data_IF_564338890579
#
_entry.id   IF_564338890579
#
_cell.length_a   1.000
_cell.length_b   1.000
_cell.length_c   1.000
_cell.angle_alpha   90.00
_cell.angle_beta   90.00
_cell.angle_gamma   90.00
#
_symmetry.space_group_name_H-M   'P 1'
#
loop_
_entity.id
_entity.type
_entity.pdbx_description
1 polymer ?
#
# COMPACT_ATOMS: atom_id res chain seq x y z
N UNK A 1 -13.23 27.94 -7.46
CA UNK A 1 -13.10 26.80 -6.67
C UNK A 1 -11.08 26.92 -5.72
N UNK A 2 -11.03 26.30 -4.50
CA UNK A 2 -10.26 26.73 -4.02
C UNK A 2 -9.27 25.09 -4.39
N UNK A 3 -7.98 25.50 -3.97
CA UNK A 3 -7.27 23.93 -4.21
C UNK A 3 -5.89 23.96 -3.49
N UNK A 4 -5.67 22.91 -2.91
CA UNK A 4 -4.92 22.35 -1.92
C UNK A 4 -3.72 21.59 -2.54
N UNK A 5 -2.37 22.17 -2.19
CA UNK A 5 -1.60 20.64 -3.13
C UNK A 5 -0.15 20.46 -2.53
N UNK A 6 0.60 19.87 -2.54
CA UNK A 6 2.26 19.52 -2.26
C UNK A 6 2.75 19.27 -3.70
N UNK A 7 3.95 19.75 -3.56
CA UNK A 7 4.91 18.85 -4.77
C UNK A 7 5.98 18.70 -4.32
N UNK A 8 6.43 17.65 -4.72
CA UNK A 8 8.00 17.32 -3.97
C UNK A 8 9.03 18.33 -4.97
N UNK A 9 10.22 18.89 -4.16
CA UNK A 9 10.68 19.29 -5.14
C UNK A 9 11.70 19.35 -6.54
N UNK A 10 12.01 17.93 -6.16
CA UNK A 10 12.41 17.72 -7.46
C UNK A 10 11.42 17.01 -8.46
N UNK A 11 10.11 17.74 -8.75
CA UNK A 11 9.58 17.53 -9.64
C UNK A 11 9.00 19.07 -10.18
N UNK A 12 9.02 20.42 -9.77
CA UNK A 12 9.26 21.82 -10.02
C UNK A 12 8.54 21.56 -11.64
N UNK A 13 9.72 21.22 -12.12
CA UNK A 13 9.38 21.31 -13.77
C UNK A 13 7.61 20.78 -14.39
N UNK A 14 7.06 19.54 -13.80
CA UNK A 14 5.71 18.94 -13.81
C UNK A 14 4.85 19.93 -13.23
N UNK A 15 4.91 21.38 -12.55
CA UNK A 15 3.81 21.97 -11.77
C UNK A 15 2.56 21.77 -12.20
N UNK A 16 2.92 22.05 -13.73
CA UNK A 16 1.37 22.36 -14.69
C UNK A 16 0.70 20.75 -14.80
N UNK A 17 1.07 19.92 -14.78
CA UNK A 17 0.98 18.72 -14.86
C UNK A 17 -0.24 18.62 -13.45
N UNK A 18 0.47 18.67 -12.32
CA UNK A 18 -0.26 18.63 -11.08
C UNK A 18 -1.49 19.45 -11.28
N UNK A 19 -1.28 20.55 -11.53
CA UNK A 19 -2.36 21.97 -11.37
C UNK A 19 -3.21 21.52 -12.28
N UNK A 20 -3.54 20.73 -13.69
CA UNK A 20 -4.24 20.70 -13.91
C UNK A 20 -4.81 18.92 -14.47
N UNK A 21 -4.27 18.51 -13.84
CA UNK A 21 -4.05 17.20 -13.20
C UNK A 21 -5.66 16.18 -13.67
N UNK A 22 -6.90 17.13 -13.25
CA UNK A 22 -8.13 16.34 -13.50
C UNK A 22 -8.08 16.63 -15.22
N UNK A 23 -8.01 17.49 -16.06
CA UNK A 23 -8.26 17.10 -17.25
C UNK A 23 -7.07 15.90 -17.98
N UNK A 24 -5.87 15.69 -17.50
CA UNK A 24 -4.73 14.73 -18.02
C UNK A 24 -5.75 13.57 -17.97
N UNK A 25 -6.13 13.30 -16.07
CA UNK A 25 -6.91 12.38 -15.84
C UNK A 25 -7.96 11.68 -16.53
N UNK A 26 -8.83 12.99 -17.21
CA UNK A 26 -9.94 12.45 -18.16
C UNK A 26 -9.89 11.70 -19.40
N UNK A 27 -8.45 12.74 -20.05
CA UNK A 27 -8.31 12.38 -21.58
C UNK A 27 -7.50 10.84 -21.70
N UNK A 28 -6.73 10.66 -20.15
CA UNK A 28 -5.97 9.62 -20.76
C UNK A 28 -6.65 8.04 -20.62
N UNK A 29 -6.66 7.53 -20.92
CA UNK A 29 -7.78 5.96 -21.12
C UNK A 29 -7.04 4.52 -20.68
N UNK A 30 -5.63 4.75 -20.04
CA UNK A 30 -4.58 3.81 -19.81
C UNK A 30 -4.77 3.35 -18.01
N UNK A 31 -6.01 2.95 -17.51
CA UNK A 31 -6.41 2.34 -16.69
C UNK A 31 -5.73 1.24 -16.04
N UNK A 32 -5.14 0.91 -15.22
CA UNK A 32 -4.66 0.06 -15.15
C UNK A 32 -5.76 -0.76 -13.25
N UNK A 33 -5.95 0.65 -12.81
CA UNK A 33 -7.10 -0.19 -11.72
C UNK A 33 -8.58 0.67 -11.71
N UNK A 34 -9.56 0.02 -11.95
CA UNK A 34 -10.70 0.67 -11.43
C UNK A 34 -11.87 -0.52 -10.58
N UNK A 35 -11.91 0.30 -9.32
CA UNK A 35 -12.52 0.09 -8.85
C UNK A 35 -13.30 1.14 -7.72
N UNK A 36 -12.74 1.07 -6.09
CA UNK A 36 -13.74 2.37 -4.96
C UNK A 36 -12.57 3.51 -5.66
N UNK A 37 -11.38 3.12 -6.15
CA UNK A 37 -10.36 4.29 -6.50
C UNK A 37 -9.84 3.94 -7.82
N UNK A 38 -9.79 4.99 -8.75
CA UNK A 38 -9.36 4.57 -10.07
C UNK A 38 -7.89 5.24 -10.65
N UNK A 39 -7.17 4.24 -10.82
CA UNK A 39 -5.66 4.46 -11.08
C UNK A 39 -5.01 4.53 -12.37
N UNK A 40 -4.52 5.51 -13.10
CA UNK A 40 -4.03 5.32 -14.31
C UNK A 40 -2.27 5.75 -14.57
N UNK A 41 -2.20 4.94 -15.57
CA UNK A 41 -0.54 5.75 -16.20
C UNK A 41 -0.66 7.06 -16.45
N UNK A 42 -0.21 7.82 -16.07
CA UNK A 42 -0.23 8.90 -17.38
C UNK A 42 1.73 9.46 -17.93
N UNK A 43 2.17 9.42 -19.04
CA UNK A 43 2.97 9.77 -19.06
C UNK A 43 3.10 11.48 -19.30
N UNK A 44 4.39 12.03 -18.53
CA UNK A 44 4.31 13.54 -18.93
C UNK A 44 5.31 13.99 -18.85
N UNK A 45 6.36 15.04 -19.63
CA UNK A 45 7.56 14.95 -20.03
C UNK A 45 8.61 14.07 -19.52
N UNK A 46 8.27 12.87 -19.95
CA UNK A 46 8.89 11.69 -19.93
C UNK A 46 9.10 10.83 -18.58
N UNK A 47 8.52 11.20 -17.97
CA UNK A 47 8.13 10.63 -16.57
C UNK A 47 6.81 9.73 -16.40
N UNK A 48 6.88 8.55 -16.62
CA UNK A 48 5.65 7.89 -16.16
C UNK A 48 5.44 8.10 -14.79
N UNK A 49 4.02 8.13 -14.62
CA UNK A 49 3.40 8.32 -13.45
C UNK A 49 2.08 7.83 -13.10
N UNK A 50 2.35 7.14 -12.36
CA UNK A 50 0.59 6.91 -11.81
C UNK A 50 0.27 7.60 -10.85
N UNK A 51 -1.10 8.25 -11.25
CA UNK A 51 -2.66 9.19 -10.61
C UNK A 51 -3.28 8.61 -10.31
N UNK A 52 -3.32 8.13 -8.99
CA UNK A 52 -4.83 7.56 -8.00
C UNK A 52 -5.63 8.75 -8.13
N UNK A 53 -6.85 8.48 -8.59
CA UNK A 53 -8.02 9.34 -7.91
C UNK A 53 -8.64 8.85 -7.13
N UNK A 54 -9.09 9.15 -5.87
CA UNK A 54 -9.82 8.91 -4.70
C UNK A 54 -11.18 9.27 -5.01
N UNK A 55 -12.37 8.61 -4.72
CA UNK A 55 -13.50 8.49 -4.71
C UNK A 55 -14.05 9.82 -3.94
N UNK A 56 -14.74 10.39 -4.30
CA UNK A 56 -15.53 11.74 -3.98
C UNK A 56 -16.51 10.97 -2.61
N UNK A 57 -15.91 11.55 -1.36
CA UNK A 57 -16.99 11.10 -0.38
C UNK A 57 -18.09 11.89 0.01
N UNK A 58 -19.24 11.31 0.59
CA UNK A 58 -20.72 11.86 1.27
C UNK A 58 -20.27 12.98 1.32
N UNK A 59 -21.29 13.81 1.91
CA UNK A 59 -21.14 15.39 1.91
C UNK A 59 -20.75 15.14 3.32
N UNK A 60 -21.09 14.22 4.14
CA UNK A 60 -20.62 14.43 5.82
C UNK A 60 -19.18 13.97 5.88
N UNK A 61 -18.29 13.05 5.15
CA UNK A 61 -17.56 13.15 5.05
C UNK A 61 -16.67 14.05 4.53
N UNK A 62 -17.33 14.45 3.18
CA UNK A 62 -16.97 16.44 2.95
C UNK A 62 -16.36 17.38 3.82
N UNK A 63 -17.27 17.32 4.48
CA UNK A 63 -17.29 18.13 5.86
C UNK A 63 -16.28 17.71 6.61
N UNK A 64 -15.96 16.50 7.08
CA UNK A 64 -14.78 16.25 7.75
C UNK A 64 -13.61 16.15 6.86
N UNK A 65 -13.72 15.75 5.72
CA UNK A 65 -11.90 15.90 5.39
C UNK A 65 -11.63 17.45 4.61
N UNK A 66 -12.63 18.65 4.89
CA UNK A 66 -12.24 20.07 4.97
C UNK A 66 -11.78 20.94 5.96
N UNK A 67 -12.33 20.36 6.79
CA UNK A 67 -12.06 20.76 8.55
C UNK A 67 -11.14 19.92 9.92
N UNK A 68 -11.57 18.89 9.35
CA UNK A 68 -10.93 18.08 10.67
C UNK A 68 -10.13 16.81 10.16
N UNK A 69 -9.94 16.24 9.22
CA UNK A 69 -9.01 14.96 8.61
C UNK A 69 -8.40 15.29 7.11
N UNK A 70 -7.15 15.34 7.33
CA UNK A 70 -6.46 14.98 6.22
C UNK A 70 -7.15 14.12 5.00
N UNK A 71 -7.21 14.31 3.90
CA UNK A 71 -7.33 13.45 2.74
C UNK A 71 -6.75 11.98 2.75
N UNK A 72 -7.30 11.25 1.94
CA UNK A 72 -6.07 9.67 1.56
C UNK A 72 -5.23 10.29 0.78
N UNK A 73 -5.38 11.21 -0.31
CA UNK A 73 -4.22 11.74 -1.52
C UNK A 73 -3.06 12.66 -0.08
N UNK A 74 -3.29 13.33 0.40
CA UNK A 74 -2.85 13.84 1.41
C UNK A 74 -1.75 13.02 2.26
N UNK A 75 -2.29 12.45 2.51
CA UNK A 75 -1.97 11.11 3.78
C UNK A 75 -0.77 10.00 2.92
N UNK A 76 -1.30 9.62 1.92
CA UNK A 76 -0.05 8.48 0.43
C UNK A 76 0.51 9.45 0.40
N UNK A 77 0.89 11.12 -0.05
CA UNK A 77 2.10 11.36 0.34
C UNK A 77 3.03 11.54 1.50
N UNK A 78 2.52 12.31 2.12
CA UNK A 78 2.93 12.31 3.49
C UNK A 78 3.72 10.71 4.22
N UNK A 79 3.34 9.73 3.67
CA UNK A 79 3.31 8.24 4.21
C UNK A 79 4.64 8.01 3.28
N UNK A 80 4.17 7.91 1.86
CA UNK A 80 5.55 8.19 1.05
C UNK A 80 6.65 8.85 1.43
N UNK A 81 6.38 9.85 1.71
CA UNK A 81 7.84 10.87 2.11
C UNK A 81 8.28 10.04 3.62
N UNK A 82 7.78 9.93 4.32
CA UNK A 82 7.54 9.47 5.66
C UNK A 82 8.88 7.77 5.54
N UNK A 83 8.20 6.36 4.75
CA UNK A 83 8.67 5.80 4.06
C UNK A 83 9.90 5.25 3.76
N UNK A 84 10.23 6.79 3.11
CA UNK A 84 11.52 7.06 1.84
C UNK A 84 12.68 7.06 3.23
N UNK A 85 12.34 8.55 4.57
CA UNK A 85 12.90 8.48 4.88
C UNK A 85 13.53 7.47 5.66
N UNK A 86 13.00 6.41 6.45
CA UNK A 86 13.07 5.68 6.60
C UNK A 86 13.81 4.47 6.32
N UNK A 87 14.32 4.65 4.80
CA UNK A 87 14.48 3.41 3.82
C UNK A 87 13.63 2.41 3.60
N UNK A 88 12.79 2.64 3.43
CA UNK A 88 11.70 1.65 3.02
C UNK A 88 10.89 1.69 1.58
N UNK A 89 11.07 0.91 0.49
CA UNK A 89 10.53 1.59 -0.83
C UNK A 89 9.44 1.50 -0.94
N UNK A 90 8.81 2.87 -1.51
CA UNK A 90 7.01 2.68 -2.08
C UNK A 90 7.79 3.45 -3.39
N UNK A 91 6.90 3.51 -4.03
CA UNK A 91 6.71 4.28 -5.27
C UNK A 91 6.79 5.99 -5.07
N UNK A 92 8.03 6.72 -5.96
CA UNK A 92 8.57 8.39 -5.39
C UNK A 92 7.17 8.88 -5.67
N UNK A 93 6.89 9.58 -4.18
CA UNK A 93 6.00 10.57 -4.80
C UNK A 93 6.18 11.60 -5.49
N UNK A 94 5.57 12.17 -6.19
CA UNK A 94 5.52 13.75 -6.89
C UNK A 94 5.05 15.25 -6.04
N UNK A 95 3.52 14.12 -5.63
CA UNK A 95 2.27 15.30 -5.04
C UNK A 95 1.41 14.94 -4.89
N UNK A 96 0.41 15.64 -4.29
CA UNK A 96 -0.72 15.42 -4.49
C UNK A 96 -2.10 17.00 -4.36
N UNK A 97 -2.69 16.89 -4.71
CA UNK A 97 -3.81 17.87 -4.52
C UNK A 97 -5.11 17.90 -4.48
N UNK A 98 -5.96 18.69 -4.21
CA UNK A 98 -7.00 18.65 -3.59
C UNK A 98 -7.80 19.68 -3.75
N UNK A 99 -9.07 18.99 -4.50
CA UNK A 99 -9.85 20.71 -4.39
C UNK A 99 -11.17 20.40 -4.21
N UNK A 100 -11.86 21.75 -3.37
CA UNK A 100 -13.16 22.66 -2.91
C UNK A 100 -13.86 23.32 -3.76
N UNK A 101 -14.98 23.02 -3.41
CA UNK A 101 -16.11 23.89 -3.74
C UNK A 101 -17.04 23.84 -2.58
N UNK A 102 -17.69 25.33 -2.85
CA UNK A 102 -18.63 25.68 -1.77
C UNK A 102 -18.16 25.59 -0.29
N UNK A 103 -16.77 25.41 0.38
CA UNK A 103 -16.29 24.90 1.41
C UNK A 103 -16.06 23.61 1.87
N UNK A 104 -16.70 22.75 0.89
CA UNK A 104 -16.64 21.06 1.03
C UNK A 104 -15.37 20.60 -0.20
N UNK A 105 -14.88 19.44 0.71
CA UNK A 105 -14.21 18.90 0.01
C UNK A 105 -14.35 17.90 -1.27
N UNK A 106 -13.58 17.72 -2.44
CA UNK A 106 -14.25 17.02 -3.42
C UNK A 106 -13.66 16.60 -4.43
N UNK A 107 -12.71 15.90 -5.17
CA UNK A 107 -11.92 15.54 -5.55
C UNK A 107 -10.25 15.57 -4.76
N UNK A 108 -9.42 14.79 -5.02
CA UNK A 108 -8.16 14.59 -4.75
C UNK A 108 -7.55 13.02 -5.27
N UNK A 109 -6.40 13.91 -5.64
CA UNK A 109 -5.34 13.17 -5.98
C UNK A 109 -3.98 12.87 -5.79
N UNK A 110 -3.53 11.59 -5.98
CA UNK A 110 -1.55 10.99 -5.09
C UNK A 110 -1.16 10.89 -6.36
N UNK A 111 0.08 11.53 -7.14
CA UNK A 111 0.81 11.39 -8.04
C UNK A 111 1.95 10.21 -7.46
N UNK A 112 2.76 9.50 -7.73
CA UNK A 112 3.82 8.80 -7.79
C UNK A 112 4.43 8.76 -9.47
N UNK A 113 5.84 8.22 -8.76
CA UNK A 113 6.64 7.63 -10.24
C UNK A 113 5.69 6.08 -10.10
N UNK A 114 5.59 5.53 -11.82
CA UNK A 114 5.58 4.34 -12.01
C UNK A 114 6.63 3.48 -11.48
N UNK A 115 6.65 2.15 -10.86
CA UNK A 115 7.30 1.41 -10.95
C UNK A 115 7.17 0.54 -11.47
N UNK A 116 8.43 -0.18 -12.17
CA UNK A 116 7.82 -1.45 -12.95
C UNK A 116 8.30 -2.34 -11.98
N UNK A 117 7.67 -3.45 -12.06
CA UNK A 117 7.60 -4.69 -11.02
C UNK A 117 7.46 -6.33 -11.96
N UNK A 118 7.84 -7.13 -11.73
CA UNK A 118 7.67 -7.95 -11.93
C UNK A 118 6.24 -8.98 -11.56
N UNK A 119 5.82 -8.83 -10.03
CA UNK A 119 4.28 -9.50 -9.82
C UNK A 119 4.26 -9.22 -8.45
N UNK A 120 3.16 -8.85 -8.09
CA UNK A 120 3.30 -9.11 -6.80
C UNK A 120 3.36 -10.18 -5.50
N UNK A 121 3.46 -10.03 -4.47
CA UNK A 121 3.91 -11.33 -3.43
C UNK A 121 2.43 -12.27 -3.62
N UNK A 122 1.31 -12.12 -4.45
CA UNK A 122 0.00 -12.90 -4.53
C UNK A 122 0.88 -14.02 -5.35
N UNK A 123 1.77 -13.82 -6.17
CA UNK A 123 2.54 -14.57 -7.34
C UNK A 123 3.11 -15.70 -5.97
N UNK A 124 3.62 -15.83 -5.69
CA UNK A 124 4.75 -16.46 -4.47
C UNK A 124 4.14 -17.01 -3.86
N UNK A 125 3.00 -16.91 -3.21
CA UNK A 125 1.73 -17.81 -2.21
C UNK A 125 1.08 -18.00 -3.01
N UNK A 126 0.44 -17.97 -4.32
CA UNK A 126 -0.53 -18.40 -4.62
C UNK A 126 0.27 -19.98 -6.23
N UNK A 127 1.31 -19.45 -6.09
CA UNK A 127 1.99 -20.48 -7.32
C UNK A 127 3.25 -21.38 -6.39
N UNK A 128 2.97 -22.34 -6.37
CA UNK A 128 3.87 -23.44 -5.69
C UNK A 128 5.03 -23.69 -6.73
N UNK A 129 4.73 -23.86 -8.19
CA UNK A 129 6.29 -24.07 -8.93
C UNK A 129 6.64 -22.65 -9.72
N UNK A 130 6.76 -21.64 -8.66
CA UNK A 130 7.58 -20.28 -9.07
C UNK A 130 8.71 -20.81 -8.59
N UNK A 131 9.69 -20.26 -9.65
CA UNK A 131 10.80 -20.88 -9.05
C UNK A 131 11.38 -19.56 -8.01
N UNK A 132 12.58 -19.54 -7.39
CA UNK A 132 12.98 -19.08 -6.43
C UNK A 132 11.92 -18.80 -5.04
N UNK A 133 10.67 -19.43 -5.42
CA UNK A 133 9.85 -18.90 -4.29
C UNK A 133 9.56 -18.98 -2.48
N UNK A 134 10.58 -19.56 -2.45
CA UNK A 134 10.99 -19.74 -0.63
C UNK A 134 12.07 -18.47 -0.72
N UNK A 135 12.99 -18.53 -1.36
CA UNK A 135 13.63 -17.05 -1.67
C UNK A 135 12.74 -16.01 -1.21
N UNK A 136 11.85 -15.93 -2.15
CA UNK A 136 11.05 -14.47 -2.24
C UNK A 136 10.31 -14.25 -1.00
N UNK A 137 9.68 -15.58 -0.51
CA UNK A 137 9.24 -15.39 0.88
C UNK A 137 9.93 -15.25 1.82
N UNK A 138 11.22 -15.49 1.89
CA UNK A 138 12.06 -15.23 3.25
C UNK A 138 12.21 -13.85 3.11
N UNK A 139 13.04 -13.27 1.46
CA UNK A 139 12.98 -11.46 1.38
C UNK A 139 11.84 -10.55 1.91
N UNK A 140 10.87 -11.24 1.29
CA UNK A 140 9.74 -10.89 1.52
C UNK A 140 9.85 -10.53 3.64
N UNK A 141 9.36 -11.46 4.20
CA UNK A 141 9.51 -11.69 5.11
C UNK A 141 10.61 -10.59 5.92
N UNK A 142 11.70 -10.63 5.81
CA UNK A 142 12.98 -9.72 6.07
C UNK A 142 12.28 -8.50 5.79
N UNK A 143 11.99 -7.76 4.41
CA UNK A 143 11.38 -6.64 4.45
C UNK A 143 10.20 -6.25 5.42
N UNK A 144 9.44 -7.17 5.89
CA UNK A 144 8.32 -6.46 6.42
C UNK A 144 8.48 -7.02 7.89
N UNK A 145 9.64 -7.63 8.29
CA UNK A 145 10.47 -7.38 9.36
C UNK A 145 11.15 -5.79 9.64
N UNK A 146 11.36 -5.55 8.90
CA UNK A 146 12.17 -4.32 8.75
C UNK A 146 10.81 -3.06 8.76
N UNK A 147 9.86 -2.96 8.35
CA UNK A 147 9.13 -2.47 7.86
C UNK A 147 8.52 -2.16 9.61
N UNK A 148 8.42 -3.46 9.91
CA UNK A 148 7.82 -3.30 11.65
C UNK A 148 8.52 -2.76 13.02
N UNK A 149 10.36 -3.39 12.43
CA UNK A 149 11.23 -2.62 13.25
C UNK A 149 11.31 -1.07 13.08
N UNK A 150 10.85 -0.38 11.85
CA UNK A 150 10.93 0.90 11.56
C UNK A 150 9.63 1.65 12.38
N UNK A 151 8.49 0.99 13.08
CA UNK A 151 7.27 1.31 13.61
C UNK A 151 6.38 1.31 12.09
N UNK A 152 7.02 0.96 11.66
CA UNK A 152 5.46 0.72 10.35
C UNK A 152 4.87 -0.27 10.19
N UNK A 153 3.60 0.34 10.51
CA UNK A 153 1.94 -0.94 10.69
C UNK A 153 0.87 -0.80 9.20
N UNK A 154 1.31 -1.47 8.02
CA UNK A 154 0.27 -1.49 7.13
C UNK A 154 -1.36 -2.11 7.19
N UNK A 155 -2.16 -1.37 7.53
CA UNK A 155 -3.71 -1.27 7.69
C UNK A 155 -4.06 -2.31 6.83
N UNK A 156 -3.45 -2.44 5.42
CA UNK A 156 -4.14 -2.78 4.37
C UNK A 156 -3.19 -3.71 3.68
N UNK A 157 -2.36 -4.32 4.41
CA UNK A 157 -1.34 -4.98 3.96
C UNK A 157 -1.75 -6.86 3.31
N UNK A 158 -2.39 -6.38 2.16
CA UNK A 158 -2.76 -7.55 0.78
C UNK A 158 -1.89 -7.75 0.11
N UNK A 159 -1.65 -8.88 -0.24
CA UNK A 159 -0.95 -9.71 -1.21
C UNK A 159 -0.87 -8.66 -2.81
N UNK A 160 -1.83 -7.87 -2.84
CA UNK A 160 -1.64 -6.99 -4.05
C UNK A 160 -1.10 -5.51 -3.49
N UNK A 161 -0.65 -5.53 -2.27
CA UNK A 161 -0.17 -4.51 -2.51
C UNK A 161 1.39 -4.28 -1.57
N UNK A 162 1.89 -5.12 -2.22
CA UNK A 162 3.35 -6.11 -1.88
C UNK A 162 3.60 -5.73 -3.85
N UNK A 163 5.01 -5.05 -4.76
CA UNK A 163 4.97 -5.28 -5.15
C UNK A 163 6.74 -5.75 -5.33
N UNK A 164 6.62 -6.96 -6.11
CA UNK A 164 8.30 -7.58 -6.39
C UNK A 164 9.43 -7.23 -7.48
N UNK A 165 10.49 -6.61 -7.72
CA UNK A 165 11.26 -6.29 -8.37
C UNK A 165 12.35 -6.64 -8.25
N UNK A 166 13.26 -6.68 -8.99
CA UNK A 166 14.86 -6.65 -8.97
C UNK A 166 14.99 -5.47 -8.73
N UNK A 167 16.38 -5.56 -7.63
CA UNK A 167 17.29 -4.05 -7.53
C UNK A 167 17.92 -4.71 -8.54
N UNK A 168 19.08 -3.14 -8.44
CA UNK A 168 20.31 -3.14 -9.02
C UNK A 168 21.63 -4.53 -9.55
N UNK A 169 21.16 -5.11 -8.46
CA UNK A 169 21.99 -6.37 -8.13
C UNK A 169 21.64 -7.90 -8.82
N UNK A 170 20.30 -7.86 -9.26
CA UNK A 170 19.08 -9.15 -9.45
C UNK A 170 18.84 -9.81 -8.52
N UNK A 171 18.68 -9.05 -7.27
CA UNK A 171 18.33 -9.63 -6.16
C UNK A 171 16.51 -8.92 -6.19
N UNK A 172 16.09 -9.94 -5.44
CA UNK A 172 14.45 -9.53 -5.36
C UNK A 172 14.61 -9.02 -4.22
N UNK A 173 14.06 -7.32 -4.19
CA UNK A 173 13.24 -6.64 -3.64
C UNK A 173 12.29 -5.89 -3.66
N UNK A 174 11.51 -5.40 -2.81
CA UNK A 174 9.57 -4.72 -2.41
C UNK A 174 9.22 -3.47 -2.41
N UNK A 175 8.50 -3.21 -2.56
CA UNK A 175 7.93 -1.58 -2.19
C UNK A 175 6.15 -1.98 -2.54
N UNK A 176 6.07 -1.24 -1.16
CA UNK A 176 4.33 -1.11 -0.48
C UNK A 176 3.75 0.06 -1.10
N UNK A 177 2.26 -0.06 -1.76
CA UNK A 177 1.91 0.60 -2.14
C UNK A 177 0.25 0.66 -1.91
N UNK A 178 -0.63 1.47 -2.31
CA UNK A 178 -2.36 1.96 -1.19
C UNK A 178 -1.48 2.16 0.48
N UNK A 179 -0.62 3.12 0.68
CA UNK A 179 0.33 3.71 2.35
C UNK A 179 -0.40 4.27 2.50
N UNK A 180 -2.06 5.22 2.38
CA UNK A 180 -3.17 5.90 2.79
C UNK A 180 -3.57 5.34 4.33
N UNK A 181 -3.76 4.16 4.42
CA UNK A 181 -3.76 3.84 5.95
C UNK A 181 -2.30 2.84 6.82
N UNK A 182 -1.52 3.59 6.80
CA UNK A 182 -0.30 3.25 7.42
C UNK A 182 -0.50 4.13 9.15
N UNK A 183 -0.07 2.72 9.64
CA UNK A 183 0.02 3.78 11.09
C UNK A 183 2.00 3.73 11.29
N UNK A 184 2.06 4.48 12.38
CA UNK A 184 3.27 4.79 12.34
C UNK A 184 3.22 4.14 14.29
N UNK A 185 3.86 3.13 15.10
CA UNK A 185 3.90 2.52 16.46
C UNK A 185 4.86 1.79 16.67
N UNK A 186 4.82 1.28 17.91
CA UNK A 186 5.50 -0.16 18.51
C UNK A 186 4.65 -1.37 18.09
N UNK A 187 5.53 -1.91 17.32
CA UNK A 187 5.00 -3.29 16.82
C UNK A 187 5.55 -4.65 17.98
N UNK A 188 4.89 -5.19 18.70
CA UNK A 188 5.43 -5.92 18.87
C UNK A 188 4.99 -7.41 17.86
N UNK A 189 5.55 -8.27 18.69
CA UNK A 189 5.37 -9.91 17.91
C UNK A 189 4.19 -10.04 17.54
N UNK A 190 2.71 -10.13 17.98
CA UNK A 190 1.51 -10.52 17.75
C UNK A 190 1.05 -9.83 16.92
N UNK A 191 1.39 -7.80 16.66
CA UNK A 191 0.75 -7.11 15.75
C UNK A 191 1.59 -7.18 14.82
N UNK A 192 3.09 -7.71 14.79
CA UNK A 192 3.66 -7.68 13.35
C UNK A 192 3.15 -8.91 12.56
N UNK A 193 3.11 -10.10 13.31
CA UNK A 193 2.35 -11.45 13.14
C UNK A 193 0.85 -11.54 12.55
N UNK A 194 -0.26 -10.49 13.07
CA UNK A 194 -1.25 -10.23 12.40
C UNK A 194 -1.09 -9.49 10.98
N UNK A 195 -0.08 -8.69 11.05
CA UNK A 195 0.12 -8.38 9.68
C UNK A 195 0.06 -9.20 8.30
N UNK A 196 0.37 -10.41 8.33
CA UNK A 196 0.99 -11.39 7.62
C UNK A 196 -0.94 -12.05 7.58
N UNK A 197 -1.44 -12.18 8.15
CA UNK A 197 -3.23 -12.99 8.23
C UNK A 197 -3.71 -11.84 7.15
N UNK A 198 -3.46 -11.19 6.88
CA UNK A 198 -4.05 -9.85 5.74
C UNK A 198 -3.57 -10.60 4.40
N UNK A 199 -2.74 -11.45 4.14
CA UNK A 199 -2.41 -12.26 2.85
C UNK A 199 -2.94 -13.51 2.35
N UNK A 200 -4.07 -14.04 3.18
CA UNK A 200 -4.92 -15.03 3.23
C UNK A 200 -3.82 -16.26 2.54
N UNK A 201 -3.30 -16.80 3.91
CA UNK A 201 -1.95 -17.72 3.76
C UNK A 201 -3.01 -18.75 3.41
N UNK A 202 -2.04 -20.38 2.72
CA UNK A 202 -2.36 -21.27 2.84
C UNK A 202 -1.15 -21.82 3.99
N UNK A 203 -1.60 -23.09 4.78
CA UNK A 203 -0.53 -23.89 5.77
C UNK A 203 0.88 -23.21 5.60
N UNK A 204 1.36 -24.23 4.36
CA UNK A 204 2.98 -24.02 4.19
C UNK A 204 3.39 -22.53 3.98
N UNK A 205 3.30 -21.68 3.47
CA UNK A 205 3.29 -20.43 3.23
C UNK A 205 3.09 -19.66 4.80
N UNK A 206 2.36 -19.47 5.61
CA UNK A 206 1.94 -19.40 7.18
C UNK A 206 3.34 -19.97 7.69
N UNK A 207 3.79 -21.15 7.80
CA UNK A 207 4.42 -21.90 8.52
C UNK A 207 6.13 -20.66 8.12
N UNK A 208 6.38 -20.90 6.96
CA UNK A 208 7.48 -20.04 6.25
C UNK A 208 7.40 -19.20 7.08
N UNK A 209 6.39 -18.26 6.58
CA UNK A 209 6.33 -16.73 7.11
C UNK A 209 6.83 -16.94 8.72
N UNK A 210 5.93 -17.70 9.49
CA UNK A 210 6.31 -17.65 10.75
C UNK A 210 7.47 -17.80 11.71
N UNK A 211 8.39 -18.89 10.72
CA UNK A 211 9.04 -19.71 11.14
C UNK A 211 10.75 -18.04 10.37
N UNK A 212 10.72 -17.77 9.88
CA UNK A 212 10.98 -17.13 9.22
C UNK A 212 11.55 -15.87 10.27
N UNK A 213 10.13 -15.04 10.74
CA UNK A 213 9.87 -13.77 11.03
C UNK A 213 9.97 -14.39 12.57
N UNK A 214 10.23 -15.22 13.35
CA UNK A 214 10.75 -15.78 14.64
C UNK A 214 12.48 -15.86 14.30
N UNK A 215 13.02 -16.30 13.00
CA UNK A 215 14.44 -16.34 13.07
C UNK A 215 14.58 -14.70 12.84
N UNK A 216 14.53 -13.91 12.58
CA UNK A 216 14.66 -12.57 12.35
C UNK A 216 14.46 -11.61 13.65
N UNK A 217 13.54 -11.69 14.48
CA UNK A 217 12.91 -11.07 15.67
C UNK A 217 13.46 -11.92 16.82
N UNK A 218 14.39 -12.91 16.45
CA UNK A 218 14.80 -13.85 17.67
C UNK A 218 13.82 -14.32 18.61
N UNK A 219 12.83 -14.70 18.18
CA UNK A 219 11.43 -15.26 19.21
C UNK A 219 11.47 -16.99 19.24
N UNK A 220 10.65 -17.46 19.83
CA UNK A 220 10.48 -19.48 19.68
C UNK A 220 9.44 -19.30 18.26
N UNK A 221 10.39 -20.02 17.75
CA UNK A 221 9.14 -20.58 15.79
C UNK A 221 7.77 -21.17 16.22
N UNK A 222 7.35 -22.19 17.32
CA UNK A 222 6.33 -22.69 17.71
C UNK A 222 5.44 -21.34 18.08
N UNK A 223 5.79 -20.41 19.03
CA UNK A 223 4.97 -19.48 19.51
C UNK A 223 4.42 -18.46 18.10
N UNK A 224 5.82 -18.22 17.13
CA UNK A 224 5.39 -17.09 16.14
C UNK A 224 4.76 -18.04 15.17
N UNK A 225 4.46 -19.22 14.69
CA UNK A 225 3.33 -20.24 14.42
C UNK A 225 2.23 -19.85 14.46
N UNK A 226 2.16 -20.36 16.40
CA UNK A 226 0.85 -20.87 17.17
C UNK A 226 -0.20 -18.66 17.19
N UNK A 227 1.01 -18.08 17.35
CA UNK A 227 0.59 -16.50 16.88
C UNK A 227 -0.07 -16.50 15.62
N UNK A 228 0.56 -16.74 14.73
CA UNK A 228 -0.12 -16.34 13.10
C UNK A 228 -0.80 -17.27 12.76
N UNK A 229 -1.37 -18.57 13.01
CA UNK A 229 -2.57 -19.32 12.86
C UNK A 229 -3.84 -18.58 14.04
N UNK A 230 -3.53 -18.27 14.70
CA UNK A 230 -4.85 -17.39 15.71
C UNK A 230 -5.22 -16.49 14.81
N UNK A 231 -4.27 -15.52 14.65
CA UNK A 231 -4.20 -14.13 13.89
C UNK A 231 -5.23 -14.45 12.40
N UNK A 232 -4.55 -15.03 11.68
CA UNK A 232 -5.56 -15.95 10.01
C UNK A 232 -6.34 -16.46 10.48
N UNK A 233 -6.78 -17.29 11.55
CA UNK A 233 -7.95 -17.79 12.20
C UNK A 233 -8.98 -16.78 12.14
N UNK A 234 -8.58 -16.04 13.20
CA UNK A 234 -9.59 -14.65 13.95
C UNK A 234 -9.91 -13.79 12.46
N UNK A 235 -9.58 -13.60 11.84
CA UNK A 235 -9.13 -12.53 10.62
C UNK A 235 -10.84 -13.51 9.64
N UNK A 236 -10.57 -15.14 9.13
CA UNK A 236 -11.32 -15.68 8.02
C UNK A 236 -12.56 -15.94 8.78
N UNK A 237 -12.70 -16.53 10.15
CA UNK A 237 -13.84 -16.32 10.73
C UNK A 237 -14.63 -14.88 10.96
N UNK A 238 -14.23 -14.00 11.08
CA UNK A 238 -14.20 -12.58 11.41
C UNK A 238 -15.15 -12.54 9.53
N UNK A 239 -14.19 -12.50 8.70
CA UNK A 239 -14.72 -12.11 7.08
C UNK A 239 -16.27 -12.80 6.81
N UNK A 240 -16.21 -14.24 7.37
CA UNK A 240 -16.98 -15.24 7.08
C UNK A 240 -18.15 -14.81 7.67
N UNK A 241 -18.14 -14.57 9.03
CA UNK A 241 -19.60 -13.74 9.99
C UNK A 241 -19.81 -12.67 8.95
N UNK A 242 -18.90 -11.86 8.73
CA UNK A 242 -19.36 -10.86 7.66
C UNK A 242 -20.40 -10.98 6.52
N UNK A 243 -19.60 -12.14 6.05
CA UNK A 243 -20.71 -12.64 4.70
C UNK A 243 -21.95 -12.99 5.13
N UNK A 244 -21.96 -13.53 5.99
CA UNK A 244 -23.61 -14.33 6.53
C UNK A 244 -24.22 -13.32 7.11
N UNK A 245 -23.74 -12.01 7.37
CA UNK A 245 -24.50 -10.79 7.74
C UNK A 245 -25.02 -10.17 6.72
N UNK A 246 -24.17 -10.15 5.71
CA UNK A 246 -24.82 -9.39 4.64
C UNK A 246 -25.44 -9.99 3.53
N UNK A 247 -26.02 -11.42 3.30
CA UNK A 247 -26.43 -12.72 3.08
C UNK A 247 -25.91 -12.74 1.63
N UNK A 248 -24.17 -12.40 1.35
CA UNK A 248 -23.85 -13.08 0.37
C UNK A 248 -23.03 -14.19 0.82
N UNK A 249 -23.58 -15.90 0.60
CA UNK A 249 -23.08 -17.16 0.16
C UNK A 249 -21.83 -16.26 -0.61
#
# INVERSE_FOLDING_TARGET
MNIKYQLNKNYENIKDFLLNIKNFFKQNSNTIHKARNELKVIEYKNIQTVVKAFKIPNIINQVVYAYFRDSKAKKSYENAVKLINLNINTPTPIGYIEFYQNFLFKESFFISEKLDYLFTIREPLRNMMLNDRELIIKRFVAFTYNLHKNGVYHKDYSAGNILVFKNKNDEYDFSVVDINRMEFKNIDLETGLDNFAKLWLDEDSLKLIATEYARLSQTNEKTAIDILKKCDKKLKDFVEFKRKIRGKE
#
